data_IF_812680866766
#
_entry.id   IF_812680866766
#
_cell.length_a   1.000
_cell.length_b   1.000
_cell.length_c   1.000
_cell.angle_alpha   90.00
_cell.angle_beta   90.00
_cell.angle_gamma   90.00
#
_symmetry.space_group_name_H-M   'P 1'
#
loop_
_entity.id
_entity.type
_entity.pdbx_description
1 polymer ?
#
# COMPACT_ATOMS: atom_id res chain seq x y z
N UNK A 1 33.26 -22.57 -0.68
CA UNK A 1 33.24 -23.93 -1.04
C UNK A 1 31.55 -24.25 -0.10
N UNK A 2 30.49 -25.08 -1.51
CA UNK A 2 29.47 -25.04 -0.79
C UNK A 2 29.13 -26.22 0.46
N UNK A 3 28.17 -25.81 1.78
CA UNK A 3 28.60 -26.84 2.94
C UNK A 3 27.84 -27.84 2.50
N UNK A 4 27.78 -29.15 2.66
CA UNK A 4 27.33 -30.16 2.24
C UNK A 4 26.29 -30.50 2.98
N UNK A 5 24.73 -31.65 3.38
CA UNK A 5 24.59 -32.41 4.65
C UNK A 5 25.27 -33.19 5.51
N UNK A 6 26.12 -33.90 4.61
CA UNK A 6 27.15 -34.68 5.22
C UNK A 6 28.45 -33.74 6.39
N UNK A 7 28.78 -32.36 6.11
CA UNK A 7 29.00 -31.61 7.16
C UNK A 7 28.20 -31.07 8.05
N UNK A 8 26.95 -30.61 7.46
CA UNK A 8 25.63 -30.06 8.47
C UNK A 8 25.66 -31.55 9.63
N UNK A 9 25.63 -32.46 9.25
CA UNK A 9 25.56 -33.65 10.18
C UNK A 9 27.17 -34.26 10.95
N UNK A 10 27.29 -34.19 10.31
CA UNK A 10 29.20 -33.84 11.27
C UNK A 10 29.52 -33.18 12.25
N UNK A 11 28.95 -31.88 12.00
CA UNK A 11 29.21 -30.70 13.16
C UNK A 11 27.99 -30.28 13.92
N UNK A 12 26.75 -31.16 13.88
CA UNK A 12 25.58 -31.49 14.79
C UNK A 12 25.31 -32.70 15.33
N UNK A 13 26.42 -33.56 15.25
CA UNK A 13 26.42 -34.99 16.01
C UNK A 13 25.13 -36.00 15.38
N UNK A 14 25.01 -36.03 14.42
CA UNK A 14 23.42 -36.41 13.64
C UNK A 14 24.15 -37.20 12.72
N UNK A 15 22.95 -38.20 11.97
CA UNK A 15 23.27 -38.70 11.13
C UNK A 15 22.72 -37.85 9.37
N UNK A 16 23.02 -38.39 8.57
CA UNK A 16 22.72 -37.43 7.23
C UNK A 16 20.94 -37.22 6.68
N UNK A 17 20.42 -38.61 7.21
CA UNK A 17 18.86 -38.71 7.10
C UNK A 17 18.19 -37.71 8.02
N UNK A 18 19.09 -37.72 9.46
CA UNK A 18 18.14 -36.85 10.10
C UNK A 18 18.08 -35.20 9.95
N UNK A 19 19.54 -35.07 9.37
CA UNK A 19 19.75 -33.54 8.27
C UNK A 19 18.44 -33.08 7.42
N UNK A 20 18.79 -34.19 6.68
CA UNK A 20 17.91 -34.26 5.47
C UNK A 20 16.10 -34.22 5.86
N UNK A 21 15.54 -34.59 6.86
CA UNK A 21 14.65 -34.61 7.73
C UNK A 21 13.95 -33.61 8.44
N UNK A 22 15.01 -32.65 9.13
CA UNK A 22 14.90 -31.52 9.98
C UNK A 22 14.74 -30.23 8.38
N UNK A 23 15.19 -30.23 7.78
CA UNK A 23 15.93 -29.11 6.36
C UNK A 23 14.37 -29.66 5.55
N UNK A 24 13.83 -30.67 5.53
CA UNK A 24 12.71 -30.56 4.61
C UNK A 24 11.02 -30.51 5.42
N UNK A 25 11.12 -30.14 6.94
CA UNK A 25 10.11 -30.03 7.21
C UNK A 25 9.70 -31.54 8.00
N UNK A 26 9.96 -32.58 7.60
CA UNK A 26 9.21 -34.23 7.82
C UNK A 26 8.82 -34.32 9.24
N UNK A 27 7.21 -34.08 9.79
CA UNK A 27 6.87 -34.12 10.67
C UNK A 27 6.65 -35.77 11.28
N UNK A 28 7.28 -35.38 12.44
CA UNK A 28 7.23 -37.26 13.23
C UNK A 28 8.40 -37.93 12.88
N UNK A 29 9.68 -37.22 12.31
CA UNK A 29 10.99 -38.25 12.09
C UNK A 29 12.00 -38.16 13.19
N UNK A 30 11.68 -36.35 13.74
CA UNK A 30 13.33 -36.25 14.80
C UNK A 30 12.01 -35.28 16.25
N UNK A 31 12.81 -35.12 17.29
CA UNK A 31 11.56 -33.86 18.28
C UNK A 31 12.47 -32.65 17.67
N UNK A 32 11.70 -32.05 17.73
CA UNK A 32 11.76 -30.62 17.55
C UNK A 32 13.10 -29.68 18.18
N UNK A 33 13.25 -30.10 19.38
CA UNK A 33 14.37 -29.74 20.03
C UNK A 33 15.98 -30.05 18.86
N UNK A 34 15.94 -31.32 18.28
CA UNK A 34 16.56 -32.10 17.77
C UNK A 34 16.77 -31.35 16.53
N UNK A 35 15.69 -30.74 15.84
CA UNK A 35 15.53 -30.13 14.85
C UNK A 35 15.99 -28.24 14.56
N UNK A 36 15.37 -27.79 15.89
CA UNK A 36 16.22 -26.58 15.96
C UNK A 36 17.64 -26.53 15.90
N UNK A 37 18.46 -27.51 16.99
CA UNK A 37 19.68 -27.76 16.96
C UNK A 37 20.20 -27.98 15.57
N UNK A 38 19.90 -28.95 14.39
CA UNK A 38 20.43 -29.11 13.31
C UNK A 38 20.30 -27.55 12.37
N UNK A 39 19.07 -27.36 12.64
CA UNK A 39 19.01 -26.15 11.70
C UNK A 39 19.98 -24.83 12.35
N UNK A 40 19.88 -24.28 13.75
CA UNK A 40 21.27 -23.82 13.84
C UNK A 40 22.99 -24.08 13.27
N UNK A 41 22.82 -25.29 13.27
CA UNK A 41 24.02 -25.64 13.34
C UNK A 41 24.29 -25.70 11.71
N UNK A 42 23.33 -25.87 10.45
CA UNK A 42 23.18 -25.69 9.23
C UNK A 42 23.30 -23.75 9.12
N UNK A 43 22.67 -23.24 9.88
CA UNK A 43 22.95 -21.51 10.24
C UNK A 43 24.29 -21.06 9.68
N UNK A 44 24.89 -21.74 10.85
CA UNK A 44 26.36 -21.39 11.94
C UNK A 44 27.44 -21.99 10.75
N UNK A 45 27.03 -23.15 9.74
CA UNK A 45 28.12 -23.92 8.77
C UNK A 45 27.66 -22.64 7.68
N UNK A 46 26.65 -21.42 7.21
CA UNK A 46 26.00 -21.02 6.19
C UNK A 46 25.69 -22.17 4.78
N UNK A 47 25.13 -23.26 4.98
CA UNK A 47 24.35 -23.98 4.69
C UNK A 47 23.24 -23.04 3.55
N UNK A 48 22.18 -22.07 4.28
CA UNK A 48 21.12 -21.35 3.64
C UNK A 48 21.72 -20.27 3.08
N UNK A 49 23.25 -19.94 3.01
CA UNK A 49 23.80 -18.87 1.97
C UNK A 49 23.84 -18.86 0.54
N UNK A 50 23.08 -19.42 0.39
CA UNK A 50 22.42 -20.29 -0.88
C UNK A 50 21.39 -21.14 -1.11
N UNK A 51 20.59 -20.79 -0.38
CA UNK A 51 19.03 -21.63 -0.23
C UNK A 51 19.22 -22.01 -2.13
N UNK A 52 18.34 -23.51 -2.23
CA UNK A 52 18.02 -23.33 -3.62
C UNK A 52 16.68 -21.85 -3.96
N UNK A 53 16.64 -20.65 -4.44
CA UNK A 53 15.59 -20.00 -4.57
C UNK A 53 14.62 -20.55 -4.64
N UNK A 54 13.21 -20.70 -4.24
CA UNK A 54 11.85 -20.85 -4.66
C UNK A 54 11.65 -20.58 -5.57
N UNK A 55 11.90 -19.08 -7.05
CA UNK A 55 11.33 -18.70 -7.85
C UNK A 55 9.81 -18.13 -7.12
N UNK A 56 9.71 -17.94 -6.00
CA UNK A 56 8.38 -16.83 -6.21
C UNK A 56 8.77 -15.61 -5.29
N UNK A 57 7.86 -14.55 -5.11
CA UNK A 57 7.53 -13.41 -4.40
C UNK A 57 6.06 -13.51 -4.15
N UNK A 58 5.86 -13.31 -2.94
CA UNK A 58 4.60 -13.23 -2.02
C UNK A 58 4.37 -12.01 -2.38
N UNK A 59 2.93 -11.84 -3.00
CA UNK A 59 2.28 -10.54 -2.33
C UNK A 59 1.31 -10.65 -1.27
N UNK A 60 1.42 -9.65 0.01
CA UNK A 60 0.46 -9.74 0.64
C UNK A 60 -0.33 -9.00 0.86
N UNK A 61 -1.52 -9.07 0.65
CA UNK A 61 -3.04 -8.17 0.55
C UNK A 61 -3.04 -7.83 2.45
N UNK A 62 -2.57 -6.71 2.95
CA UNK A 62 -2.74 -6.41 4.26
C UNK A 62 -4.00 -5.87 4.10
N UNK A 63 -4.90 -6.68 4.99
CA UNK A 63 -5.98 -6.19 5.52
C UNK A 63 -6.28 -5.36 6.90
N UNK A 64 -6.52 -4.03 7.14
CA UNK A 64 -6.71 -4.04 8.42
C UNK A 64 -7.90 -3.76 8.83
N UNK A 65 -9.19 -3.54 7.35
CA UNK A 65 -10.69 -3.27 8.13
C UNK A 65 -10.91 -2.24 6.90
N UNK A 66 -9.94 -1.33 6.80
CA UNK A 66 -10.28 -0.08 6.22
C UNK A 66 -11.33 0.00 4.69
N UNK A 67 -11.19 -1.39 4.59
CA UNK A 67 -11.90 -1.67 3.03
C UNK A 67 -11.79 -1.01 1.86
N UNK A 68 -10.46 -0.38 1.72
CA UNK A 68 -9.79 0.52 0.50
C UNK A 68 -9.22 -0.80 -0.20
N UNK A 69 -8.41 -1.47 -0.20
CA UNK A 69 -7.64 -1.98 -0.78
C UNK A 69 -8.53 -3.08 -1.68
N UNK A 70 -9.16 -3.14 -2.62
CA UNK A 70 -10.00 -3.63 -3.32
C UNK A 70 -9.22 -4.18 -4.71
N UNK A 71 -8.74 -5.26 -4.96
CA UNK A 71 -7.87 -5.71 -6.02
C UNK A 71 -8.62 -5.68 -7.27
N UNK A 72 -9.46 -6.05 -7.92
CA UNK A 72 -10.81 -5.20 -8.97
C UNK A 72 -10.66 -4.01 -9.17
N UNK A 73 -10.59 -3.09 -8.10
CA UNK A 73 -10.49 -1.74 -8.53
C UNK A 73 -9.03 -1.37 -9.51
N UNK A 74 -9.37 -0.41 -10.33
CA UNK A 74 -8.41 -0.06 -11.27
C UNK A 74 -6.85 0.37 -10.70
N UNK A 75 -7.47 1.45 -9.59
CA UNK A 75 -5.51 1.93 -9.40
C UNK A 75 -4.72 0.32 -8.29
N UNK A 76 -5.12 -0.84 -7.48
CA UNK A 76 -4.71 -1.79 -7.29
C UNK A 76 -4.32 -2.97 -8.42
N UNK A 77 -5.25 -2.49 -9.60
CA UNK A 77 -5.34 -4.40 -10.50
C UNK A 77 -4.32 -3.56 -11.54
N UNK A 78 -3.97 -2.19 -11.63
CA UNK A 78 -2.95 -1.74 -12.59
C UNK A 78 -1.16 -2.16 -11.69
N UNK A 79 -1.05 -1.73 -9.86
CA UNK A 79 -0.32 -1.81 -9.46
C UNK A 79 0.56 -3.44 -9.14
N UNK A 80 -0.68 -4.40 -8.91
CA UNK A 80 -0.59 -5.63 -9.03
C UNK A 80 0.04 -5.99 -10.42
N UNK A 81 -0.34 -5.36 -11.51
CA UNK A 81 0.00 -5.74 -12.86
C UNK A 81 1.86 -5.39 -12.65
N UNK A 82 1.68 -3.72 -12.43
CA UNK A 82 3.14 -3.53 -12.19
C UNK A 82 4.23 -4.93 -11.59
N UNK A 83 3.35 -5.32 -10.49
CA UNK A 83 4.54 -6.13 -9.51
C UNK A 83 4.69 -7.40 -10.44
N UNK A 84 3.99 -8.17 -10.91
CA UNK A 84 3.65 -9.46 -11.82
C UNK A 84 4.42 -8.94 -12.94
N UNK A 85 4.37 -8.25 -13.53
CA UNK A 85 5.53 -8.10 -14.84
C UNK A 85 6.94 -7.55 -13.95
N UNK A 86 7.58 -6.61 -13.15
CA UNK A 86 8.42 -7.16 -12.10
C UNK A 86 9.37 -8.44 -12.16
N UNK A 87 8.32 -9.29 -11.65
CA UNK A 87 8.57 -10.67 -11.06
C UNK A 87 9.12 -11.04 -12.36
N UNK A 88 8.32 -10.86 -13.50
CA UNK A 88 9.05 -11.93 -14.65
C UNK A 88 10.19 -11.10 -15.35
N UNK A 89 10.48 -10.19 -14.95
CA UNK A 89 11.61 -9.59 -15.35
C UNK A 89 12.62 -9.99 -15.00
N UNK A 90 12.63 -10.66 -13.71
CA UNK A 90 13.90 -11.45 -13.24
C UNK A 90 13.30 -13.23 -12.72
N UNK A 91 12.53 -13.77 -13.32
CA UNK A 91 12.36 -14.92 -13.50
C UNK A 91 11.90 -15.26 -12.41
N UNK A 92 10.86 -14.41 -11.39
CA UNK A 92 9.57 -15.10 -10.57
C UNK A 92 8.76 -15.09 -10.61
N UNK A 93 8.13 -15.77 -9.86
CA UNK A 93 6.20 -16.03 -10.02
C UNK A 93 5.87 -15.29 -8.96
N UNK A 94 4.55 -14.40 -9.12
CA UNK A 94 4.19 -13.64 -7.96
C UNK A 94 3.03 -14.57 -7.16
N UNK A 95 2.93 -14.36 -6.13
CA UNK A 95 1.95 -15.27 -5.39
C UNK A 95 1.23 -14.41 -4.67
N UNK A 96 -0.41 -14.23 -4.95
CA UNK A 96 -1.03 -13.50 -3.58
C UNK A 96 -1.42 -14.09 -2.74
N UNK A 97 -1.38 -13.27 -1.92
CA UNK A 97 -1.66 -13.39 0.08
C UNK A 97 -2.34 -13.19 0.34
N UNK A 98 -3.77 -13.02 0.81
CA UNK A 98 -4.61 -12.08 1.74
C UNK A 98 -4.51 -11.95 3.02
N UNK A 99 -3.77 -11.86 4.08
CA UNK A 99 -3.59 -11.42 5.29
C UNK A 99 -3.97 -10.54 6.26
N UNK A 100 -5.45 -10.79 7.44
CA UNK A 100 -5.72 -9.44 8.48
C UNK A 100 -4.74 -9.12 9.34
N UNK A 101 -5.12 -8.38 9.62
CA UNK A 101 -4.30 -7.50 10.68
C UNK A 101 -4.37 -7.89 12.34
N UNK A 102 -5.76 -8.61 12.26
CA UNK A 102 -6.07 -8.85 13.54
C UNK A 102 -5.31 -10.80 13.74
N UNK A 103 -4.93 -11.44 12.28
CA UNK A 103 -4.96 -12.61 12.57
C UNK A 103 -3.05 -12.41 13.09
N UNK A 104 -2.67 -12.35 13.93
CA UNK A 104 -1.03 -12.81 14.46
C UNK A 104 -0.44 -14.09 13.98
N UNK A 105 -1.24 -15.52 13.73
CA UNK A 105 -0.54 -16.81 13.47
C UNK A 105 -0.42 -16.23 11.89
N UNK A 106 -1.04 -15.91 10.81
CA UNK A 106 -1.24 -15.34 9.37
C UNK A 106 0.19 -14.49 9.26
N UNK A 107 0.79 -13.79 10.20
CA UNK A 107 1.50 -12.58 9.71
C UNK A 107 2.68 -13.67 10.35
N UNK A 108 3.10 -14.43 10.83
CA UNK A 108 4.30 -15.06 11.70
C UNK A 108 4.62 -15.75 10.28
N UNK A 109 3.43 -16.53 10.08
CA UNK A 109 3.85 -17.87 8.90
C UNK A 109 4.36 -17.06 7.56
N UNK A 110 4.41 -15.35 7.46
CA UNK A 110 5.02 -15.23 6.27
C UNK A 110 6.44 -15.12 6.41
N UNK A 111 7.05 -15.20 7.91
CA UNK A 111 8.65 -14.93 7.56
C UNK A 111 9.24 -16.30 7.62
N UNK A 112 8.33 -17.39 6.37
CA UNK A 112 8.71 -18.75 5.62
C UNK A 112 9.80 -18.43 4.62
N UNK A 113 10.81 -18.37 4.73
CA UNK A 113 11.76 -18.42 3.75
C UNK A 113 11.83 -19.70 2.90
N UNK A 114 11.05 -20.84 3.13
CA UNK A 114 10.92 -21.90 1.97
C UNK A 114 9.79 -21.80 1.70
N UNK A 115 8.88 -21.06 1.85
CA UNK A 115 7.53 -20.75 0.85
C UNK A 115 7.65 -19.62 -0.27
N UNK A 116 8.74 -18.66 0.12
CA UNK A 116 8.45 -17.31 -0.74
C UNK A 116 10.16 -16.73 -0.65
N UNK A 117 10.72 -16.52 -1.38
CA UNK A 117 12.22 -15.45 -1.88
C UNK A 117 11.82 -14.00 -0.70
N UNK A 118 11.20 -13.28 -1.00
CA UNK A 118 10.58 -12.03 -0.32
C UNK A 118 9.17 -12.00 -0.37
N UNK A 119 9.09 -10.31 0.00
CA UNK A 119 7.67 -9.90 0.26
C UNK A 119 7.19 -8.73 -0.40
N UNK A 120 6.32 -8.70 -1.24
CA UNK A 120 5.85 -7.08 -1.46
C UNK A 120 4.30 -7.47 -0.87
N UNK A 121 4.29 -6.09 0.07
CA UNK A 121 3.24 -5.69 1.61
C UNK A 121 2.40 -4.57 0.50
N UNK A 122 1.04 -4.77 0.11
CA UNK A 122 0.20 -3.55 0.40
C UNK A 122 0.19 -2.80 1.11
N UNK A 123 0.94 -2.11 1.62
CA UNK A 123 0.54 -1.07 3.09
C UNK A 123 -0.35 -0.15 3.05
N UNK A 124 -1.02 -0.31 2.11
CA UNK A 124 -2.34 1.22 1.93
C UNK A 124 -2.89 1.21 2.95
N UNK A 125 -3.57 0.03 3.63
CA UNK A 125 -4.25 0.50 4.92
C UNK A 125 -3.65 0.67 6.48
N UNK A 126 -2.02 -0.28 6.10
CA UNK A 126 -1.19 -0.41 7.75
C UNK A 126 -0.88 0.95 8.07
N UNK A 127 -1.07 0.82 9.67
CA UNK A 127 -0.75 2.41 10.30
C UNK A 127 0.72 1.90 11.19
N UNK A 128 1.60 2.63 11.59
CA UNK A 128 2.63 2.19 11.95
C UNK A 128 3.23 1.06 13.11
N UNK A 129 1.76 0.97 13.78
CA UNK A 129 1.74 -0.37 14.96
C UNK A 129 1.74 -1.73 13.82
N UNK A 130 0.89 -1.81 12.72
CA UNK A 130 1.50 -3.10 11.41
C UNK A 130 2.67 -3.22 11.45
N UNK A 131 3.44 -2.15 10.45
CA UNK A 131 4.51 -2.30 9.81
C UNK A 131 5.59 -2.78 10.93
N UNK A 132 5.78 -2.29 12.16
CA UNK A 132 6.64 -3.19 13.35
C UNK A 132 6.44 -4.62 13.71
N UNK A 133 5.30 -4.94 13.43
CA UNK A 133 5.13 -6.68 13.08
C UNK A 133 5.55 -7.27 11.87
N UNK A 134 6.08 -6.72 10.99
CA UNK A 134 7.37 -6.90 10.06
C UNK A 134 8.78 -6.60 10.33
N UNK A 135 9.24 -5.82 11.68
CA UNK A 135 10.40 -5.49 11.90
C UNK A 135 11.78 -6.52 12.13
N UNK A 136 11.09 -7.70 12.86
CA UNK A 136 11.56 -8.81 12.86
C UNK A 136 11.83 -9.78 11.63
N UNK A 137 10.89 -9.67 11.03
CA UNK A 137 11.01 -10.47 9.51
C UNK A 137 12.50 -10.39 9.26
N UNK A 138 12.76 -12.26 9.02
CA UNK A 138 14.21 -12.74 8.92
C UNK A 138 14.29 -12.74 6.84
N UNK A 139 13.05 -13.17 6.35
CA UNK A 139 12.58 -12.50 4.86
C UNK A 139 12.60 -11.57 4.13
N UNK A 140 13.90 -10.91 3.63
CA UNK A 140 13.34 -10.05 2.75
C UNK A 140 12.12 -9.24 2.37
N UNK A 141 11.86 -7.88 2.77
CA UNK A 141 10.17 -7.18 2.52
C UNK A 141 10.30 -6.11 2.06
N UNK A 142 9.21 -5.53 1.16
CA UNK A 142 9.33 -4.23 0.67
C UNK A 142 7.50 -3.75 1.28
N UNK A 143 7.47 -3.06 1.63
CA UNK A 143 5.72 -2.03 1.92
C UNK A 143 6.04 -1.10 0.70
N UNK A 144 4.50 -1.29 0.22
CA UNK A 144 4.26 -0.95 -0.86
C UNK A 144 2.82 0.00 -0.77
N UNK A 145 3.00 1.41 -1.41
CA UNK A 145 1.74 2.26 -1.31
C UNK A 145 1.80 2.83 0.15
N UNK A 146 2.83 3.08 0.89
CA UNK A 146 2.64 3.24 2.04
C UNK A 146 4.42 4.23 2.35
N UNK A 147 4.20 4.89 3.57
CA UNK A 147 6.01 4.93 3.62
C UNK A 147 5.73 5.54 5.03
N UNK A 148 6.32 4.79 6.22
CA UNK A 148 7.37 5.57 7.58
C UNK A 148 8.55 5.64 7.71
N UNK A 149 8.76 6.53 8.53
CA UNK A 149 10.61 6.84 8.99
C UNK A 149 10.81 5.52 9.88
N UNK A 150 10.96 4.32 9.33
CA UNK A 150 11.71 3.19 10.39
C UNK A 150 12.68 2.57 10.05
N UNK A 151 13.83 2.03 10.52
CA UNK A 151 15.12 1.54 10.58
C UNK A 151 14.49 -0.05 10.14
N UNK A 152 15.49 -0.15 8.93
CA UNK A 152 15.47 -1.67 8.55
C UNK A 152 13.94 -2.53 7.43
N UNK A 153 13.40 -1.01 7.59
CA UNK A 153 12.01 -1.60 6.41
C UNK A 153 12.04 -0.71 5.46
N UNK A 154 11.94 -1.37 4.30
CA UNK A 154 12.14 -0.43 2.72
C UNK A 154 10.66 -0.24 2.40
N UNK A 155 10.60 1.02 1.65
CA UNK A 155 9.10 1.40 1.53
C UNK A 155 9.13 1.94 -0.59
N UNK A 156 8.06 1.49 -1.15
CA UNK A 156 8.19 2.19 -2.24
C UNK A 156 6.47 2.98 -2.10
N UNK A 157 6.68 3.98 -2.15
CA UNK A 157 5.74 4.84 -1.36
C UNK A 157 5.29 6.04 -2.94
N UNK A 158 3.69 6.49 -3.13
CA UNK A 158 3.71 7.78 -3.45
C UNK A 158 4.05 8.83 -3.18
N UNK A 159 4.63 10.03 -3.74
CA UNK A 159 4.86 11.17 -3.60
C UNK A 159 3.63 12.11 -3.13
N UNK A 160 2.94 11.92 -2.30
CA UNK A 160 1.31 12.21 -1.91
C UNK A 160 1.30 13.27 -1.30
N UNK A 161 2.75 14.25 -0.53
CA UNK A 161 2.43 15.87 -0.08
C UNK A 161 2.56 16.40 -1.40
N UNK A 162 3.36 16.14 -2.55
CA UNK A 162 4.03 17.16 -3.38
C UNK A 162 2.81 17.16 -4.72
N UNK A 163 2.46 16.15 -4.54
CA UNK A 163 1.16 15.71 -5.90
C UNK A 163 0.08 16.66 -5.22
N UNK A 164 -0.58 16.87 -3.88
CA UNK A 164 -1.45 16.92 -3.38
C UNK A 164 -1.41 19.31 -3.58
N UNK A 165 -0.18 19.27 -2.97
CA UNK A 165 0.43 20.61 -3.38
C UNK A 165 0.02 20.92 -4.81
N UNK A 166 0.48 20.40 -5.35
CA UNK A 166 0.78 21.04 -7.05
C UNK A 166 -0.60 20.99 -7.41
N UNK A 167 -1.55 20.06 -7.30
CA UNK A 167 -2.97 20.01 -7.29
C UNK A 167 -3.97 20.92 -6.95
N UNK A 168 -3.74 21.49 -5.59
CA UNK A 168 -4.05 22.27 -4.72
C UNK A 168 -3.22 23.67 -5.82
N UNK A 169 -1.98 24.13 -6.02
CA UNK A 169 -1.80 24.93 -6.58
C UNK A 169 -2.58 25.10 -7.95
N UNK A 170 -2.30 24.29 -8.68
CA UNK A 170 -3.34 24.69 -10.10
C UNK A 170 -4.46 25.17 -9.63
N UNK A 171 -5.48 24.89 -8.90
CA UNK A 171 -6.21 25.83 -8.47
C UNK A 171 -6.68 26.97 -8.41
N UNK A 172 -5.52 27.33 -7.13
CA UNK A 172 -5.02 28.92 -6.31
C UNK A 172 -4.35 29.60 -8.05
N UNK A 173 -3.69 29.02 -8.39
CA UNK A 173 -3.35 29.97 -10.14
C UNK A 173 -4.09 30.25 -10.86
N UNK A 174 -5.35 29.89 -10.73
CA UNK A 174 -6.65 30.03 -11.68
C UNK A 174 -7.59 30.82 -10.81
N UNK A 175 -7.28 31.05 -9.88
CA UNK A 175 -7.70 32.48 -8.91
C UNK A 175 -8.71 31.68 -8.00
N UNK A 176 -9.13 30.48 -7.73
CA UNK A 176 -9.82 30.00 -6.31
C UNK A 176 -9.13 30.54 -5.64
N UNK A 177 -9.86 31.32 -3.93
CA UNK A 177 -9.59 31.94 -2.96
C UNK A 177 -10.22 31.15 -1.81
N UNK A 178 -11.90 30.30 -1.78
CA UNK A 178 -11.91 29.72 -0.98
C UNK A 178 -11.83 28.11 -1.58
N UNK A 179 -11.36 27.44 -1.08
CA UNK A 179 -10.82 25.97 -1.31
C UNK A 179 -11.76 24.79 -0.49
N UNK A 180 -12.18 24.37 -1.02
CA UNK A 180 -12.40 23.11 0.20
C UNK A 180 -12.00 21.81 -0.01
N UNK A 181 -12.01 21.05 0.79
CA UNK A 181 -11.31 19.69 0.73
C UNK A 181 -12.10 18.38 1.43
N UNK A 182 -12.68 17.53 -0.04
CA UNK A 182 -13.52 16.56 0.54
C UNK A 182 -12.54 15.29 0.70
N UNK A 183 -12.72 15.19 1.88
CA UNK A 183 -11.77 13.85 3.14
C UNK A 183 -12.75 12.75 2.84
N UNK A 184 -11.75 11.48 3.15
CA UNK A 184 -12.45 10.11 3.35
C UNK A 184 -12.88 9.99 5.14
N UNK A 185 -13.94 9.40 5.26
CA UNK A 185 -14.36 8.85 6.08
C UNK A 185 -13.22 7.46 7.34
N UNK A 186 -12.29 6.69 5.84
CA UNK A 186 -11.63 5.83 5.87
C UNK A 186 -10.09 6.30 6.02
N UNK A 187 -9.76 6.71 7.49
CA UNK A 187 -7.97 7.29 7.75
C UNK A 187 -7.18 6.02 7.16
N UNK A 188 -6.99 7.06 5.75
CA UNK A 188 -4.89 5.99 5.85
C UNK A 188 -3.83 6.95 5.93
N UNK A 189 -2.77 6.87 5.58
CA UNK A 189 -1.64 7.51 5.73
C UNK A 189 -1.32 8.63 4.73
N UNK A 190 -2.03 7.92 3.71
CA UNK A 190 -2.01 8.17 2.11
C UNK A 190 -2.57 9.73 2.12
N UNK A 191 -3.93 9.79 2.70
CA UNK A 191 -4.91 10.39 2.87
C UNK A 191 -4.56 11.75 3.70
N UNK A 192 -3.45 11.31 4.98
CA UNK A 192 -3.25 12.60 5.95
C UNK A 192 -1.87 13.11 5.41
N UNK A 193 -1.19 12.52 4.48
CA UNK A 193 0.11 13.32 3.48
C UNK A 193 -0.40 13.90 2.30
N UNK A 194 -1.83 13.48 1.86
CA UNK A 194 -2.16 14.10 1.15
C UNK A 194 -2.96 15.87 1.63
N UNK A 195 -3.71 15.76 2.67
CA UNK A 195 -4.19 16.53 3.19
C UNK A 195 -2.48 17.39 3.72
N UNK A 196 -1.73 16.92 3.95
CA UNK A 196 -0.67 17.86 4.52
C UNK A 196 -0.66 18.64 2.94
N UNK A 197 -0.23 18.42 2.01
CA UNK A 197 -0.11 19.06 0.69
C UNK A 197 -0.67 19.76 0.15
N UNK A 198 -2.18 19.97 0.75
CA UNK A 198 -3.12 21.14 0.60
C UNK A 198 -2.97 21.80 1.60
N UNK A 199 -2.53 21.83 2.46
CA UNK A 199 -2.72 22.65 3.72
C UNK A 199 -1.21 23.79 3.19
N UNK A 200 -0.40 23.02 2.96
CA UNK A 200 1.14 23.55 2.67
C UNK A 200 0.97 24.75 1.94
N UNK A 201 0.02 24.08 0.17
CA UNK A 201 -0.14 24.71 -0.75
C UNK A 201 -0.91 25.95 -0.26
N UNK A 202 -1.88 26.19 0.26
CA UNK A 202 -2.99 26.92 0.75
C UNK A 202 -1.89 28.21 2.12
N UNK A 203 -0.94 27.76 2.60
CA UNK A 203 -0.82 28.59 3.61
C UNK A 203 0.34 29.49 2.72
N UNK A 204 1.20 28.78 1.79
CA UNK A 204 2.39 29.00 1.23
C UNK A 204 1.94 30.38 0.46
N UNK A 205 0.59 30.69 -0.07
CA UNK A 205 -0.61 31.43 -0.72
C UNK A 205 -1.15 31.72 -0.09
N UNK A 206 -1.09 32.28 1.14
CA UNK A 206 -1.66 33.44 2.23
C UNK A 206 -3.23 33.28 2.37
N UNK A 207 -3.21 31.81 2.06
CA UNK A 207 -5.18 31.35 1.91
C UNK A 207 -5.25 30.54 3.68
N UNK A 208 -6.38 30.68 4.22
CA UNK A 208 -6.88 30.28 5.13
C UNK A 208 -8.06 28.56 4.87
N UNK A 209 -7.67 27.81 5.85
CA UNK A 209 -8.57 26.93 5.94
C UNK A 209 -9.57 26.90 6.60
N UNK A 210 -10.66 26.95 6.30
CA UNK A 210 -11.87 26.70 7.61
C UNK A 210 -11.97 25.17 7.71
N UNK A 211 -12.18 24.59 8.77
CA UNK A 211 -12.87 23.79 9.29
C UNK A 211 -13.98 22.91 8.97
N UNK A 212 -14.92 23.96 8.59
CA UNK A 212 -16.25 23.46 8.03
C UNK A 212 -16.23 23.19 6.45
N UNK A 213 -15.05 23.62 5.77
CA UNK A 213 -14.88 23.42 4.14
C UNK A 213 -14.10 22.20 4.35
N UNK A 214 -13.92 21.07 5.19
CA UNK A 214 -13.51 19.60 4.69
C UNK A 214 -14.76 18.87 5.51
N UNK A 215 -15.21 18.39 4.43
CA UNK A 215 -15.83 17.24 4.01
C UNK A 215 -15.62 15.74 4.00
N UNK A 216 -15.99 15.35 4.70
CA UNK A 216 -15.84 13.38 4.74
C UNK A 216 -17.07 12.79 4.61
N UNK A 217 -16.55 11.91 3.59
CA UNK A 217 -17.74 10.99 2.73
C UNK A 217 -16.40 9.42 2.37
N UNK A 218 -17.94 8.59 2.16
CA UNK A 218 -16.66 7.24 1.85
C UNK A 218 -16.27 7.40 0.74
N UNK A 219 -15.09 6.21 0.36
CA UNK A 219 -14.45 6.66 -0.36
C UNK A 219 -14.87 5.82 -1.74
N UNK A 220 -16.04 5.71 -1.70
CA UNK A 220 -16.71 4.70 -2.89
C UNK A 220 -17.86 5.53 -3.15
N UNK A 221 -18.06 5.64 -4.62
CA UNK A 221 -18.94 6.29 -5.31
C UNK A 221 -20.37 6.13 -4.95
N UNK A 222 -20.59 5.01 -4.84
CA UNK A 222 -22.75 5.46 -4.19
C UNK A 222 -22.78 6.02 -3.09
N UNK A 223 -21.36 5.55 -2.11
CA UNK A 223 -21.97 6.07 -0.54
C UNK A 223 -21.43 7.16 -0.30
N UNK A 224 -20.45 7.94 -1.01
CA UNK A 224 -19.37 9.11 -1.39
C UNK A 224 -20.69 9.80 -1.93
N UNK A 225 -21.37 9.85 -3.30
CA UNK A 225 -22.40 10.41 -3.56
C UNK A 225 -23.13 11.05 -2.70
N UNK A 226 -24.38 9.66 -2.08
CA UNK A 226 -24.76 9.77 -0.74
C UNK A 226 -24.51 11.32 0.35
N UNK A 227 -23.10 11.10 0.78
CA UNK A 227 -22.85 11.53 1.35
C UNK A 227 -22.70 13.04 1.23
N UNK A 228 -22.10 13.06 -0.29
CA UNK A 228 -21.73 14.51 -0.51
C UNK A 228 -23.42 15.38 -0.66
N UNK A 229 -24.01 14.81 -1.28
CA UNK A 229 -25.27 15.25 -1.34
C UNK A 229 -26.06 16.13 -0.03
N UNK A 230 -25.73 15.17 1.16
CA UNK A 230 -26.30 15.65 2.47
C UNK A 230 -25.50 16.63 2.84
N UNK A 231 -24.32 16.70 2.55
CA UNK A 231 -23.74 17.99 2.94
C UNK A 231 -24.12 18.96 2.02
N UNK A 232 -24.34 18.86 0.73
CA UNK A 232 -24.96 20.12 -0.10
C UNK A 232 -26.44 20.16 0.58
N UNK A 233 -26.78 19.52 0.68
CA UNK A 233 -28.64 19.82 1.41
C UNK A 233 -28.43 20.40 2.75
N UNK A 234 -27.56 20.31 3.56
CA UNK A 234 -27.14 20.66 4.60
C UNK A 234 -26.54 22.18 4.54
N UNK A 235 -25.71 22.82 3.66
CA UNK A 235 -25.52 24.15 3.11
C UNK A 235 -26.65 24.87 2.66
N UNK A 236 -26.98 24.11 1.79
CA UNK A 236 -28.53 24.94 1.36
C UNK A 236 -29.42 25.42 2.36
N UNK A 237 -30.01 24.46 3.51
CA UNK A 237 -30.69 24.76 4.13
C UNK A 237 -30.15 25.76 5.71
N UNK A 238 -28.88 26.00 5.59
CA UNK A 238 -28.12 27.03 6.44
C UNK A 238 -27.96 28.07 5.87
N UNK A 239 -28.23 28.09 4.63
CA UNK A 239 -27.90 29.18 3.89
C UNK A 239 -26.07 29.89 4.04
N UNK A 240 -25.05 28.80 3.80
CA UNK A 240 -23.92 29.04 4.19
C UNK A 240 -23.25 29.06 2.57
N UNK A 241 -22.39 29.71 1.97
CA UNK A 241 -21.82 29.70 0.92
C UNK A 241 -21.17 28.59 0.54
N UNK A 242 -20.96 27.70 -0.13
CA UNK A 242 -20.24 26.93 -0.56
C UNK A 242 -18.40 27.56 -1.20
N UNK A 243 -17.70 26.52 -0.95
CA UNK A 243 -16.07 26.55 -1.41
C UNK A 243 -16.45 27.10 -3.21
N UNK A 244 -15.29 28.02 -3.79
CA UNK A 244 -15.57 27.98 -4.99
C UNK A 244 -14.75 26.80 -5.95
N UNK A 245 -13.72 25.75 -5.15
CA UNK A 245 -13.39 24.47 -5.90
C UNK A 245 -13.14 23.48 -4.68
N UNK A 246 -12.95 22.56 -4.66
CA UNK A 246 -12.43 21.63 -4.09
C UNK A 246 -11.41 20.47 -4.41
N UNK A 247 -10.52 20.38 -3.46
CA UNK A 247 -9.67 19.30 -3.69
C UNK A 247 -10.32 17.79 -3.33
N UNK A 248 -10.35 16.57 -3.61
CA UNK A 248 -10.17 15.34 -3.26
C UNK A 248 -9.53 14.88 -3.30
N UNK A 249 -9.75 13.29 -2.04
CA UNK A 249 -8.29 12.69 -1.38
C UNK A 249 -8.29 12.18 -2.79
N UNK A 250 -8.96 11.43 -3.37
CA UNK A 250 -8.58 10.61 -4.41
C UNK A 250 -10.02 10.65 -5.68
N UNK A 251 -9.68 10.42 -6.59
CA UNK A 251 -11.15 10.49 -7.89
C UNK A 251 -11.82 9.82 -7.48
N UNK A 252 -12.01 8.88 -6.96
CA UNK A 252 -13.39 8.06 -6.20
C UNK A 252 -14.57 8.73 -5.83
N UNK A 253 -13.73 9.92 -4.52
CA UNK A 253 -14.26 10.52 -3.82
C UNK A 253 -14.83 11.91 -4.89
N UNK A 254 -13.98 12.42 -5.92
CA UNK A 254 -13.81 13.28 -6.47
C UNK A 254 -15.19 13.21 -7.61
N UNK A 255 -15.13 11.75 -7.97
CA UNK A 255 -16.24 11.53 -8.91
C UNK A 255 -17.32 11.36 -8.60
N UNK A 256 -17.73 10.98 -6.85
CA UNK A 256 -18.30 10.78 -6.03
C UNK A 256 -19.70 12.07 -5.90
N UNK A 257 -18.63 13.19 -5.77
CA UNK A 257 -19.05 14.33 -5.21
C UNK A 257 -19.42 15.01 -6.58
N UNK A 258 -18.88 15.38 -7.91
CA UNK A 258 -19.14 15.51 -9.03
C UNK A 258 -20.78 15.11 -9.35
N UNK A 259 -20.87 14.14 -9.11
CA UNK A 259 -22.35 13.14 -10.04
C UNK A 259 -22.73 14.09 -8.20
N UNK A 260 -22.74 14.24 -6.90
CA UNK A 260 -23.98 15.03 -6.20
C UNK A 260 -24.37 16.33 -6.74
N UNK A 261 -23.01 17.07 -7.10
CA UNK A 261 -23.39 18.51 -7.77
C UNK A 261 -24.20 18.21 -8.65
N UNK A 262 -24.00 17.52 -9.69
CA UNK A 262 -24.83 17.31 -10.70
C UNK A 262 -25.98 16.68 -10.90
N UNK A 263 -26.47 16.29 -10.00
CA UNK A 263 -27.98 16.01 -9.72
C UNK A 263 -28.60 17.32 -8.61
N UNK A 264 -28.16 18.32 -7.97
CA UNK A 264 -28.17 19.32 -7.40
C UNK A 264 -28.32 20.70 -8.30
N UNK A 265 -27.31 20.06 -9.91
CA UNK A 265 -27.31 21.22 -10.28
C UNK A 265 -26.34 22.44 -10.04
N UNK A 266 -25.21 21.80 -9.43
CA UNK A 266 -24.11 22.98 -8.67
C UNK A 266 -23.18 22.78 -9.50
N UNK A 267 -22.40 23.99 -10.38
CA UNK A 267 -20.89 23.79 -11.27
C UNK A 267 -19.83 24.30 -10.76
N UNK A 268 -19.31 23.39 -9.16
CA UNK A 268 -17.86 23.79 -8.89
C UNK A 268 -17.27 22.75 -8.93
N UNK A 269 -16.24 23.43 -9.27
CA UNK A 269 -15.05 22.70 -9.87
C UNK A 269 -14.40 21.45 -8.88
N UNK A 270 -13.95 20.13 -9.34
CA UNK A 270 -13.35 19.20 -8.31
C UNK A 270 -12.13 18.48 -9.04
N UNK A 271 -10.64 18.70 -8.09
CA UNK A 271 -9.80 17.95 -8.89
C UNK A 271 -9.64 17.00 -7.99
N UNK A 272 -9.14 15.76 -8.20
CA UNK A 272 -9.15 14.63 -7.83
C UNK A 272 -7.80 14.20 -7.84
N UNK A 273 -6.69 12.81 -7.35
CA UNK A 273 -5.82 12.05 -6.92
C UNK A 273 -5.92 10.87 -7.81
N UNK A 274 -4.93 9.91 -8.43
CA UNK A 274 -4.68 8.79 -9.14
C UNK A 274 -4.98 8.55 -10.54
N UNK A 275 -5.70 9.26 -11.41
CA UNK A 275 -6.29 9.24 -12.71
C UNK A 275 -6.17 7.93 -12.98
N UNK A 276 -7.18 7.67 -12.25
CA UNK A 276 -7.91 6.45 -12.91
C UNK A 276 -8.59 6.37 -14.10
N UNK A 277 -9.15 5.13 -14.83
CA UNK A 277 -9.88 5.33 -16.33
C UNK A 277 -10.83 6.18 -16.16
N UNK A 278 -11.51 6.11 -14.63
CA UNK A 278 -12.86 6.58 -14.95
C UNK A 278 -13.01 7.90 -15.02
N UNK A 279 -11.92 8.58 -14.49
CA UNK A 279 -11.60 9.86 -14.77
C UNK A 279 -11.23 10.82 -15.94
N UNK A 280 -10.96 10.05 -16.92
CA UNK A 280 -11.04 10.69 -18.36
C UNK A 280 -12.67 10.32 -19.15
N UNK A 281 -13.62 9.88 -18.79
CA UNK A 281 -14.26 9.39 -19.66
C UNK A 281 -15.65 10.43 -18.35
N UNK A 282 -15.19 10.57 -17.15
CA UNK A 282 -16.53 11.65 -16.41
C UNK A 282 -16.90 12.92 -17.38
N UNK A 283 -18.00 13.57 -17.53
CA UNK A 283 -18.55 14.85 -17.69
C UNK A 283 -18.69 15.42 -16.48
N UNK A 284 -18.01 16.67 -16.72
CA UNK A 284 -16.81 16.82 -17.36
C UNK A 284 -15.63 16.12 -17.27
N UNK A 285 -14.25 15.87 -17.88
CA UNK A 285 -13.36 14.86 -17.35
C UNK A 285 -12.58 15.07 -16.18
N UNK A 286 -12.14 14.60 -15.33
CA UNK A 286 -11.77 14.81 -14.11
C UNK A 286 -10.37 15.60 -14.36
N UNK A 287 -10.05 16.72 -14.08
CA UNK A 287 -8.04 16.99 -13.80
C UNK A 287 -7.69 16.46 -12.64
N UNK A 288 -6.95 15.36 -12.17
CA UNK A 288 -6.44 14.51 -11.25
C UNK A 288 -5.06 14.35 -11.78
N UNK A 289 -4.19 14.08 -10.69
CA UNK A 289 -2.85 13.66 -10.52
C UNK A 289 -2.51 12.62 -10.84
N UNK A 290 -1.85 12.36 -12.05
CA UNK A 290 -1.18 10.89 -12.28
C UNK A 290 -0.35 10.07 -11.94
N UNK A 291 -0.44 9.05 -11.01
CA UNK A 291 0.21 8.02 -10.58
C UNK A 291 0.50 7.08 -11.27
N UNK A 292 1.80 6.33 -11.35
CA UNK A 292 2.50 5.83 -12.66
C UNK A 292 2.06 4.22 -11.64
N UNK A 293 1.32 3.69 -11.76
CA UNK A 293 0.60 2.62 -10.42
C UNK A 293 1.74 1.39 -11.36
N UNK A 294 1.97 1.27 -12.13
CA UNK A 294 2.81 0.03 -12.86
C UNK A 294 3.92 0.00 -12.32
N UNK A 295 4.60 1.19 -12.89
CA UNK A 295 5.49 1.82 -12.47
C UNK A 295 6.46 1.59 -10.96
N UNK A 296 5.57 2.14 -10.34
CA UNK A 296 5.47 1.89 -8.36
C UNK A 296 6.00 0.07 -8.45
N UNK A 297 4.81 -0.20 -9.18
CA UNK A 297 4.66 -1.67 -8.93
C UNK A 297 6.24 -2.43 -9.28
N UNK A 298 6.48 -2.32 -10.92
CA UNK A 298 7.55 -2.57 -11.11
C UNK A 298 9.12 -2.23 -9.89
N UNK A 299 8.99 -1.39 -9.70
CA UNK A 299 9.99 -0.35 -8.72
C UNK A 299 9.83 -1.03 -7.22
N UNK A 300 9.10 -1.60 -6.67
CA UNK A 300 8.89 -2.26 -5.64
C UNK A 300 9.21 -3.78 -5.46
N UNK A 301 9.32 -4.34 -6.89
CA UNK A 301 10.04 -5.91 -6.90
C UNK A 301 11.39 -5.50 -7.50
N UNK A 302 11.39 -4.30 -7.80
CA UNK A 302 13.40 -3.85 -8.20
C UNK A 302 14.00 -3.82 -6.79
N UNK A 303 13.59 -3.01 -6.09
CA UNK A 303 13.97 -2.82 -4.82
C UNK A 303 14.01 -3.86 -3.99
N UNK A 304 12.97 -4.91 -4.15
CA UNK A 304 13.10 -6.13 -3.04
C UNK A 304 14.02 -7.40 -3.88
N UNK A 305 14.27 -7.70 -4.90
CA UNK A 305 15.30 -7.73 -5.62
C UNK A 305 16.75 -7.81 -5.54
N UNK A 306 16.83 -6.49 -4.99
CA UNK A 306 18.23 -5.54 -4.77
C UNK A 306 18.63 -6.29 -3.03
N UNK A 307 17.58 -6.71 -2.15
CA UNK A 307 18.01 -7.18 -1.16
C UNK A 307 18.38 -8.78 -1.33
N UNK A 308 18.31 -9.31 -2.37
CA UNK A 308 18.48 -10.61 -2.26
C UNK A 308 19.84 -10.80 -2.32
N UNK A 309 20.58 -9.53 -2.75
CA UNK A 309 22.12 -9.57 -3.07
C UNK A 309 23.01 -9.68 -1.28
#
# INVERSE_FOLDING_TARGET
MKVTIAQIAKAAGVSPGSVSNALNNRKGTISEQKREHIIRIAEQLGYFKKGKRTGIISLVLYDAGETIVQTDQPFFSALIRGMEEGCHQYDYQLRIRKVRSDDQKAIETLDNISESDGLLVMGTEMHFKDVEKFRHFKIPFVIVDNAYIMENCDFVAINNKDGMYEVTKLLIDKGYTKIGLINSLRMINNFKERKLGFLQALADHDLSFNGDDEIFVEPHIEEGTKDFSRFLHQQKELGILLPEAFVAMNDYIALASLRAMKEEGIPIPVVGFDDIEMARYSEPSLTTVRVNKEDLGKIAVGRLIAKFE
#
